data_IF_696744057148
#
_entry.id   IF_696744057148
#
_cell.length_a   1.000
_cell.length_b   1.000
_cell.length_c   1.000
_cell.angle_alpha   90.00
_cell.angle_beta   90.00
_cell.angle_gamma   90.00
#
_symmetry.space_group_name_H-M   'P 1'
#
loop_
_entity.id
_entity.type
_entity.pdbx_description
1 polymer ?
#
# COMPACT_ATOMS: atom_id res chain seq x y z
N UNK A 1 -4.38 -23.06 -15.51
CA UNK A 1 -3.59 -23.37 -16.88
C UNK A 1 -2.84 -24.68 -16.72
N UNK A 2 -1.73 -24.45 -15.67
CA UNK A 2 -0.38 -25.49 -16.27
C UNK A 2 -1.34 -27.04 -15.09
N UNK A 3 -2.18 -26.76 -13.80
CA UNK A 3 -2.83 -27.94 -13.05
C UNK A 3 -3.98 -27.98 -14.23
N UNK A 4 -4.55 -27.39 -14.57
CA UNK A 4 -6.08 -28.03 -15.75
C UNK A 4 -5.56 -28.53 -16.76
N UNK A 5 -4.46 -28.26 -17.77
CA UNK A 5 -3.87 -29.02 -18.37
C UNK A 5 -3.43 -30.22 -17.57
N UNK A 6 -2.94 -30.23 -16.75
CA UNK A 6 -2.22 -31.87 -16.17
C UNK A 6 -3.06 -32.68 -16.34
N UNK A 7 -4.66 -31.80 -15.42
CA UNK A 7 -5.78 -32.81 -15.14
C UNK A 7 -6.40 -33.53 -16.34
N UNK A 8 -6.37 -32.69 -17.40
CA UNK A 8 -6.88 -33.15 -18.57
C UNK A 8 -6.16 -33.61 -19.16
N UNK A 9 -4.61 -34.04 -19.20
CA UNK A 9 -3.94 -35.03 -19.81
C UNK A 9 -4.06 -36.22 -18.66
N UNK A 10 -4.18 -36.16 -17.60
CA UNK A 10 -4.39 -37.60 -16.59
C UNK A 10 -5.90 -38.10 -16.86
N UNK A 11 -6.63 -37.15 -17.04
CA UNK A 11 -8.02 -37.68 -17.26
C UNK A 11 -7.78 -38.52 -19.31
N UNK A 12 -7.04 -38.31 -20.26
CA UNK A 12 -6.99 -38.84 -21.48
C UNK A 12 -6.52 -40.17 -21.17
N UNK A 13 -4.90 -40.03 -20.35
CA UNK A 13 -4.11 -41.62 -20.14
C UNK A 13 -4.82 -42.36 -19.62
N UNK A 14 -5.79 -41.71 -18.39
CA UNK A 14 -6.84 -43.11 -17.45
C UNK A 14 -8.11 -43.67 -18.64
N UNK A 15 -8.12 -43.26 -19.55
CA UNK A 15 -9.41 -43.01 -20.73
C UNK A 15 -8.69 -44.04 -21.76
N UNK A 16 -6.95 -44.14 -21.86
CA UNK A 16 -6.51 -45.11 -22.66
C UNK A 16 -5.98 -46.17 -22.22
N UNK A 17 -5.62 -46.18 -20.88
CA UNK A 17 -4.82 -47.22 -20.01
C UNK A 17 -3.71 -47.27 -20.19
N UNK A 18 -3.25 -45.64 -20.61
CA UNK A 18 -1.31 -45.83 -21.10
C UNK A 18 -0.67 -44.69 -20.29
N UNK A 19 0.40 -44.95 -20.04
CA UNK A 19 1.22 -43.73 -19.32
C UNK A 19 0.74 -43.15 -18.08
N UNK A 20 -0.34 -43.63 -16.97
CA UNK A 20 -1.26 -43.04 -16.31
C UNK A 20 -0.54 -42.62 -15.05
N UNK A 21 0.51 -43.78 -14.48
CA UNK A 21 1.36 -43.59 -13.58
C UNK A 21 2.48 -42.12 -13.76
N UNK A 22 3.00 -41.81 -15.48
CA UNK A 22 3.47 -40.41 -15.38
C UNK A 22 2.86 -39.70 -15.38
N UNK A 23 1.36 -39.40 -16.20
CA UNK A 23 0.32 -38.61 -15.56
C UNK A 23 -0.05 -37.77 -14.07
N UNK A 24 -0.23 -38.97 -13.44
CA UNK A 24 -0.57 -39.01 -12.19
C UNK A 24 0.51 -37.74 -11.66
N UNK A 25 1.72 -38.30 -11.58
CA UNK A 25 3.09 -37.77 -11.07
C UNK A 25 3.07 -36.29 -11.54
N UNK A 26 2.72 -35.96 -13.09
CA UNK A 26 2.85 -34.68 -13.55
C UNK A 26 1.64 -33.89 -13.14
N UNK A 27 0.00 -34.21 -12.60
CA UNK A 27 -0.54 -33.98 -12.50
C UNK A 27 -0.40 -33.37 -10.74
N UNK A 28 0.18 -34.49 -9.95
CA UNK A 28 0.31 -34.21 -8.46
C UNK A 28 1.76 -32.72 -8.39
N UNK A 29 2.03 -32.93 -8.99
CA UNK A 29 3.73 -32.04 -8.71
C UNK A 29 2.97 -30.37 -9.25
N UNK A 30 1.50 -30.63 -10.60
CA UNK A 30 1.41 -29.54 -11.10
C UNK A 30 0.35 -29.16 -9.42
N UNK A 31 -0.90 -29.56 -8.94
CA UNK A 31 -1.22 -29.76 -7.85
C UNK A 31 -0.23 -28.97 -6.47
N UNK A 32 0.57 -29.27 -6.58
CA UNK A 32 1.60 -28.99 -4.95
C UNK A 32 1.92 -27.72 -5.41
N UNK A 33 2.73 -27.82 -6.63
CA UNK A 33 3.14 -26.08 -7.11
C UNK A 33 1.70 -24.95 -7.41
N UNK A 34 0.47 -25.13 -7.25
CA UNK A 34 -0.72 -24.72 -7.67
C UNK A 34 -1.06 -24.08 -6.44
N UNK A 35 -1.41 -25.09 -5.18
CA UNK A 35 -1.44 -25.06 -3.83
C UNK A 35 -0.49 -23.89 -2.95
N UNK A 36 0.71 -24.08 -3.08
CA UNK A 36 2.01 -23.78 -3.24
C UNK A 36 2.08 -21.86 -3.64
N UNK A 37 1.37 -22.12 -4.72
CA UNK A 37 1.64 -20.15 -5.45
C UNK A 37 0.17 -19.29 -4.77
N UNK A 38 -0.87 -20.67 -4.66
CA UNK A 38 -2.00 -20.07 -4.35
C UNK A 38 -2.02 -19.30 -2.81
N UNK A 39 -1.31 -20.15 -1.79
CA UNK A 39 -1.56 -19.65 -0.69
C UNK A 39 -0.52 -18.16 -0.25
N UNK A 40 0.69 -18.34 -1.20
CA UNK A 40 1.50 -17.57 -0.83
C UNK A 40 0.89 -15.73 -1.66
N UNK A 41 0.11 -16.25 -2.50
CA UNK A 41 -0.81 -14.89 -3.26
C UNK A 41 -1.87 -14.54 -2.45
N UNK A 42 -2.50 -15.39 -1.45
CA UNK A 42 -3.37 -15.29 -0.58
C UNK A 42 -2.88 -14.22 0.53
N UNK A 43 -1.67 -14.26 0.83
CA UNK A 43 -0.95 -14.17 2.25
C UNK A 43 -0.43 -12.69 1.34
N UNK A 44 0.33 -12.50 0.46
CA UNK A 44 0.74 -11.36 -0.03
C UNK A 44 -0.36 -9.98 -0.60
N UNK A 45 -1.70 -10.81 -0.95
CA UNK A 45 -2.91 -9.78 -1.04
C UNK A 45 -3.19 -9.50 0.48
N UNK A 46 -3.30 -10.18 1.96
CA UNK A 46 -3.49 -9.75 2.97
C UNK A 46 -2.74 -8.49 3.69
N UNK A 47 -1.39 -9.22 3.09
CA UNK A 47 0.34 -7.95 3.85
C UNK A 47 -0.40 -6.82 3.17
N UNK A 48 -0.05 -6.74 1.47
CA UNK A 48 -0.44 -5.54 0.37
C UNK A 48 -1.45 -4.78 1.21
N UNK A 49 -2.98 -5.21 1.18
CA UNK A 49 -3.97 -4.81 1.89
C UNK A 49 -3.26 -3.62 3.27
N UNK A 50 -2.81 -4.54 4.08
CA UNK A 50 -2.34 -4.15 5.30
C UNK A 50 -1.84 -2.79 5.62
N UNK A 51 -0.44 -2.96 4.50
CA UNK A 51 0.74 -2.14 3.94
C UNK A 51 0.01 -0.64 3.26
N UNK A 52 -1.09 -0.90 2.44
CA UNK A 52 -1.71 -0.01 1.90
C UNK A 52 -2.23 0.99 2.62
N UNK A 53 -3.34 0.58 3.61
CA UNK A 53 -3.64 0.82 5.11
C UNK A 53 -2.99 1.95 5.88
N UNK A 54 -2.08 1.40 6.23
CA UNK A 54 -0.63 1.51 7.46
C UNK A 54 0.22 3.18 6.80
N UNK A 55 0.16 2.82 5.16
CA UNK A 55 0.62 4.03 4.40
C UNK A 55 0.20 5.26 4.18
N UNK A 56 -1.75 4.91 3.74
CA UNK A 56 -2.77 6.00 4.42
C UNK A 56 -2.44 7.01 5.33
N UNK A 57 -2.47 6.16 6.63
CA UNK A 57 -2.39 6.83 7.91
C UNK A 57 -1.58 7.30 8.15
N UNK A 58 -0.44 6.74 7.76
CA UNK A 58 1.25 7.71 8.06
C UNK A 58 1.31 9.10 7.43
N UNK A 59 0.83 9.44 5.78
CA UNK A 59 0.46 9.67 4.94
C UNK A 59 -0.24 11.31 5.65
N UNK A 60 -1.48 10.84 5.83
CA UNK A 60 -2.43 11.97 6.46
C UNK A 60 -2.09 11.81 7.81
N UNK A 61 -1.16 11.35 8.87
CA UNK A 61 -0.38 12.32 9.66
C UNK A 61 0.23 13.11 9.41
N UNK A 62 1.25 13.19 8.69
CA UNK A 62 2.56 13.37 8.24
C UNK A 62 1.96 14.83 7.40
N UNK A 63 0.70 14.79 6.81
CA UNK A 63 0.00 15.80 6.18
C UNK A 63 -0.36 17.08 7.02
N UNK A 64 -1.01 16.35 8.02
CA UNK A 64 -1.39 16.71 9.16
C UNK A 64 -0.49 17.65 9.90
N UNK A 65 0.43 17.28 10.83
CA UNK A 65 1.65 17.66 11.19
C UNK A 65 2.08 18.73 10.30
N UNK A 66 2.68 18.93 9.27
CA UNK A 66 3.30 19.60 8.24
C UNK A 66 2.02 20.94 8.08
N UNK A 67 0.91 20.65 7.74
CA UNK A 67 -0.51 21.91 8.07
C UNK A 67 -0.54 22.71 9.37
N UNK A 68 -0.17 21.95 10.51
CA UNK A 68 -0.19 22.74 11.70
C UNK A 68 1.15 23.39 11.83
N UNK A 69 2.15 22.93 11.55
CA UNK A 69 3.60 23.51 11.43
C UNK A 69 3.69 25.11 10.43
N UNK A 70 3.04 24.66 9.22
CA UNK A 70 2.98 26.06 8.08
C UNK A 70 1.90 26.67 8.57
N UNK A 71 0.79 26.70 9.38
CA UNK A 71 -0.43 27.75 9.97
C UNK A 71 0.62 28.33 11.21
N UNK A 72 1.09 27.52 12.00
CA UNK A 72 1.98 28.49 13.35
C UNK A 72 2.91 29.38 12.47
N UNK A 73 4.01 29.12 11.22
CA UNK A 73 4.29 29.97 10.79
C UNK A 73 3.72 31.40 10.60
N UNK A 74 3.02 31.01 9.62
CA UNK A 74 1.96 32.41 9.12
C UNK A 74 1.81 32.89 9.98
N UNK A 75 1.23 32.19 10.81
CA UNK A 75 0.35 32.85 12.44
C UNK A 75 1.32 33.54 12.44
N UNK A 76 2.82 33.10 13.01
CA UNK A 76 4.03 34.20 13.45
C UNK A 76 4.44 34.94 12.85
N UNK A 77 4.87 35.08 11.55
CA UNK A 77 5.12 36.02 10.89
C UNK A 77 3.89 37.08 10.78
N UNK A 78 2.76 36.62 10.79
CA UNK A 78 1.84 37.68 10.42
C UNK A 78 1.70 38.64 12.13
N UNK A 79 1.73 38.04 13.16
CA UNK A 79 1.99 38.94 14.61
C UNK A 79 3.38 39.72 14.29
N UNK A 80 4.34 39.54 13.60
CA UNK A 80 5.58 39.99 13.66
C UNK A 80 5.37 41.60 12.93
N UNK A 81 4.32 40.88 12.14
CA UNK A 81 4.60 42.43 10.40
C UNK A 81 2.94 43.22 11.70
N UNK A 82 2.07 42.46 12.26
CA UNK A 82 1.18 43.34 13.32
C UNK A 82 2.27 44.53 14.20
N UNK A 83 2.85 43.33 14.88
CA UNK A 83 4.00 44.41 16.11
C UNK A 83 4.85 45.34 15.45
N UNK A 84 5.55 45.21 14.26
CA UNK A 84 6.28 46.45 13.47
C UNK A 84 5.13 47.48 13.26
N UNK A 85 4.10 47.06 12.47
CA UNK A 85 3.10 48.13 12.44
C UNK A 85 2.52 49.25 13.44
N UNK A 86 2.44 48.53 14.95
CA UNK A 86 2.03 49.03 15.61
C UNK A 86 2.97 50.52 16.40
N UNK A 87 4.74 49.27 16.57
CA UNK A 87 5.37 50.26 16.79
C UNK A 87 5.47 51.58 15.46
N UNK A 88 5.81 51.28 14.72
CA UNK A 88 5.48 52.62 13.39
C UNK A 88 4.31 53.66 13.89
N UNK A 89 3.31 52.92 14.09
CA UNK A 89 2.02 54.12 14.52
C UNK A 89 2.27 54.77 15.90
N UNK A 90 3.43 54.12 16.81
CA UNK A 90 3.59 54.36 18.31
C UNK A 90 4.35 55.61 17.64
N UNK A 91 5.44 55.73 16.50
CA UNK A 91 6.79 56.21 16.31
C UNK A 91 6.44 57.26 16.02
N UNK A 92 5.33 57.38 15.14
CA UNK A 92 4.35 58.44 14.59
C UNK A 92 3.26 59.26 15.11
N UNK A 93 3.49 58.66 16.53
CA UNK A 93 2.07 59.99 17.74
C UNK A 93 3.20 60.46 18.76
N UNK A 94 4.42 60.84 18.51
CA UNK A 94 5.18 61.72 19.40
C UNK A 94 4.83 63.11 19.33
N UNK A 95 3.93 63.36 20.20
CA UNK A 95 3.74 64.94 20.65
C UNK A 95 2.19 64.87 20.36
N UNK A 96 0.96 65.11 21.47
CA UNK A 96 0.36 66.30 22.33
C UNK A 96 1.21 66.46 23.47
#
# INVERSE_FOLDING_TARGET
>A
ANYESANRNLEKSRAKNRDVQHAENAQQQACEKFETMSDKGKEELIDYKNRRVEMFRKNLVDLAEWEIKHAQSQIQMLNNYITALKQDEELKSPVT
#
